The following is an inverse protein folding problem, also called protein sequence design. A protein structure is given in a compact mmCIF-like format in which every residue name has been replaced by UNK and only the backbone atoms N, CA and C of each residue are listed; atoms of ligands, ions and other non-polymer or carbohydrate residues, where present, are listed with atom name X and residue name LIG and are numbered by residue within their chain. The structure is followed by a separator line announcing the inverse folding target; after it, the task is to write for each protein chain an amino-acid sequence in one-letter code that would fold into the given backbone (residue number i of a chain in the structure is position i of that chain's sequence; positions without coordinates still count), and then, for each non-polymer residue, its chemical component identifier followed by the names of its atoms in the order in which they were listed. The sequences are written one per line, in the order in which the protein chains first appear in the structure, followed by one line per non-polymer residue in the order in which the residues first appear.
data_IF_909134358301
#
_entry.id   IF_909134358301
#
_cell.length_a   1.000
_cell.length_b   1.000
_cell.length_c   1.000
_cell.angle_alpha   90.00
_cell.angle_beta   90.00
_cell.angle_gamma   90.00
#
_symmetry.space_group_name_H-M   'P 1'
#
loop_
_entity.id
_entity.type
_entity.pdbx_description
1 polymer ?
#
# COMPACT_ATOMS: atom_id res chain seq x y z
N UNK A 1 28.84 23.71 -4.48
CA UNK A 1 28.37 22.27 -3.84
C UNK A 1 27.12 21.70 -4.45
N UNK A 2 27.26 20.74 -4.76
CA UNK A 2 25.74 19.65 -5.25
C UNK A 2 25.02 19.80 -3.90
N UNK A 3 23.96 20.37 -4.07
CA UNK A 3 22.49 20.37 -2.84
C UNK A 3 22.08 18.95 -2.54
N UNK A 4 22.43 19.29 -1.40
CA UNK A 4 21.72 17.50 -0.96
C UNK A 4 20.42 17.24 -0.92
N UNK A 5 20.31 16.04 -1.75
CA UNK A 5 19.18 15.33 -2.41
C UNK A 5 18.94 14.18 -1.40
N UNK A 6 17.80 13.83 -0.46
CA UNK A 6 17.48 13.44 0.28
C UNK A 6 15.61 12.86 -0.51
N UNK A 7 15.25 11.54 -0.84
CA UNK A 7 14.08 11.15 -0.98
C UNK A 7 13.68 10.16 -0.23
N UNK A 8 12.47 10.97 0.43
CA UNK A 8 11.28 10.45 1.62
C UNK A 8 10.41 9.55 0.99
N UNK A 9 9.67 9.62 -0.06
CA UNK A 9 8.59 8.82 -0.84
C UNK A 9 8.72 7.94 -1.15
N UNK A 10 9.13 6.71 -0.64
CA UNK A 10 9.22 5.29 -0.60
C UNK A 10 7.89 4.70 -0.68
N UNK A 11 6.90 4.99 0.01
CA UNK A 11 5.36 4.71 -0.49
C UNK A 11 5.01 4.66 -1.59
N UNK A 12 5.64 5.72 -2.61
CA UNK A 12 5.00 5.60 -3.93
C UNK A 12 5.59 5.09 -4.67
N UNK A 13 7.23 4.62 -4.30
CA UNK A 13 8.20 3.49 -5.06
C UNK A 13 9.47 3.86 -4.53
N UNK A 14 10.49 2.80 -4.35
CA UNK A 14 11.46 2.44 -3.66
C UNK A 14 12.97 1.98 -5.21
N UNK A 15 13.62 2.77 -4.45
CA UNK A 15 15.19 2.75 -5.21
C UNK A 15 15.52 1.23 -5.22
N UNK A 16 15.84 0.98 -6.52
CA UNK A 16 15.69 -0.48 -6.67
C UNK A 16 17.51 -0.66 -6.46
N UNK A 17 17.83 -1.48 -5.46
CA UNK A 17 18.67 -2.40 -4.64
C UNK A 17 19.82 -2.49 -5.41
N UNK A 18 21.33 -2.33 -5.49
CA UNK A 18 22.26 -2.58 -6.27
C UNK A 18 22.75 -4.17 -6.22
N UNK A 19 22.30 -4.94 -5.23
CA UNK A 19 22.54 -6.24 -5.20
C UNK A 19 21.29 -7.27 -5.85
N UNK A 20 20.17 -6.44 -6.02
CA UNK A 20 18.54 -6.33 -6.63
C UNK A 20 19.22 -6.74 -7.91
N UNK A 21 19.80 -5.10 -8.66
CA UNK A 21 20.08 -5.41 -9.62
C UNK A 21 21.44 -6.40 -10.36
N UNK A 22 21.99 -6.63 -10.03
CA UNK A 22 23.26 -7.19 -10.19
C UNK A 22 22.61 -9.28 -10.25
N UNK A 23 21.93 -9.14 -9.56
CA UNK A 23 21.08 -10.32 -9.88
C UNK A 23 20.20 -10.66 -10.83
N UNK A 24 19.87 -9.17 -10.91
CA UNK A 24 19.01 -9.52 -12.77
C UNK A 24 19.82 -9.56 -13.95
N UNK A 25 21.28 -9.07 -13.81
CA UNK A 25 22.19 -8.35 -14.82
C UNK A 25 22.18 -10.08 -15.85
N UNK A 26 22.32 -10.99 -15.43
CA UNK A 26 22.68 -12.29 -15.30
C UNK A 26 21.80 -12.51 -16.77
N UNK A 27 20.16 -12.76 -16.35
CA UNK A 27 19.23 -12.98 -17.06
C UNK A 27 18.04 -12.21 -17.93
N UNK A 28 19.24 -10.76 -17.84
CA UNK A 28 19.12 -9.51 -18.86
C UNK A 28 19.80 -10.24 -20.20
N UNK A 29 21.08 -10.30 -19.91
CA UNK A 29 22.19 -10.49 -21.15
C UNK A 29 22.47 -12.17 -21.49
N UNK A 30 22.70 -13.00 -20.83
CA UNK A 30 22.91 -14.60 -21.03
C UNK A 30 22.06 -15.41 -20.94
N UNK A 31 21.26 -15.36 -19.66
CA UNK A 31 20.60 -16.70 -19.08
C UNK A 31 18.85 -16.20 -19.60
N UNK A 32 18.90 -15.90 -20.89
CA UNK A 32 17.46 -15.67 -21.61
C UNK A 32 16.68 -17.05 -21.67
N UNK A 33 17.03 -18.63 -21.19
CA UNK A 33 16.10 -19.15 -21.50
C UNK A 33 14.78 -19.31 -21.11
N UNK A 34 13.46 -19.85 -21.80
CA UNK A 34 12.24 -19.89 -21.62
C UNK A 34 11.66 -21.13 -20.35
N UNK A 35 11.67 -20.52 -19.21
CA UNK A 35 11.63 -22.10 -18.29
C UNK A 35 10.46 -23.22 -18.82
N UNK A 36 9.78 -22.96 -19.67
CA UNK A 36 8.76 -24.07 -19.68
C UNK A 36 9.77 -24.96 -20.46
N UNK A 37 10.87 -24.85 -21.13
CA UNK A 37 12.12 -25.55 -22.76
C UNK A 37 12.39 -26.50 -21.33
N UNK A 38 12.70 -27.70 -22.44
CA UNK A 38 13.73 -28.63 -21.58
C UNK A 38 14.59 -28.80 -21.93
N UNK A 39 15.68 -27.96 -22.82
CA UNK A 39 17.32 -27.87 -22.69
C UNK A 39 17.40 -27.01 -21.43
N UNK A 40 18.82 -26.79 -21.49
CA UNK A 40 20.08 -26.40 -20.40
C UNK A 40 19.37 -24.87 -20.19
N UNK A 41 19.38 -23.83 -21.10
CA UNK A 41 18.43 -22.84 -20.74
C UNK A 41 17.40 -22.28 -19.76
N UNK A 42 16.36 -22.87 -20.70
CA UNK A 42 15.09 -23.27 -19.59
C UNK A 42 15.41 -24.08 -18.03
N UNK A 43 16.38 -25.00 -18.37
CA UNK A 43 16.08 -25.86 -16.89
C UNK A 43 16.98 -24.66 -15.79
N UNK A 44 18.03 -23.73 -16.47
CA UNK A 44 18.29 -22.49 -15.11
C UNK A 44 17.15 -21.75 -15.66
N UNK A 45 16.09 -20.98 -16.37
CA UNK A 45 15.71 -20.22 -16.10
C UNK A 45 14.41 -20.43 -15.12
N UNK A 46 14.22 -22.03 -15.23
CA UNK A 46 13.21 -22.34 -14.21
C UNK A 46 13.74 -22.47 -12.68
N UNK A 47 15.18 -22.90 -12.52
CA UNK A 47 15.66 -23.08 -11.56
C UNK A 47 15.80 -22.02 -10.74
N UNK A 48 16.12 -20.13 -11.44
CA UNK A 48 16.06 -19.28 -10.97
C UNK A 48 14.94 -19.02 -10.50
N UNK A 49 13.71 -19.45 -10.84
CA UNK A 49 12.18 -18.76 -11.09
C UNK A 49 11.78 -19.33 -9.85
N UNK A 50 11.97 -20.74 -9.44
CA UNK A 50 11.97 -21.53 -8.38
C UNK A 50 12.67 -21.01 -6.82
N UNK A 51 14.11 -20.70 -7.06
CA UNK A 51 14.49 -19.91 -5.79
C UNK A 51 14.02 -18.53 -5.47
N UNK A 52 13.65 -17.54 -6.52
CA UNK A 52 12.95 -16.27 -6.28
C UNK A 52 11.42 -16.78 -5.67
N UNK A 53 10.61 -17.54 -6.21
CA UNK A 53 9.38 -18.38 -5.10
C UNK A 53 9.33 -18.59 -4.16
N UNK A 54 10.61 -19.65 -3.99
CA UNK A 54 11.01 -19.47 -2.19
C UNK A 54 11.35 -18.45 -1.40
N UNK A 55 12.52 -17.77 -1.62
CA UNK A 55 12.74 -16.34 -1.35
C UNK A 55 11.56 -15.54 -1.45
N UNK A 56 10.31 -15.38 -2.08
CA UNK A 56 8.76 -14.60 -1.49
C UNK A 56 8.42 -15.37 -0.57
N UNK A 57 8.41 -16.41 -0.61
CA UNK A 57 7.46 -17.74 0.30
C UNK A 57 7.93 -17.43 1.67
N UNK A 58 9.42 -17.39 1.69
CA UNK A 58 9.88 -16.95 3.45
C UNK A 58 9.49 -15.88 4.00
N UNK A 59 9.73 -14.71 2.95
CA UNK A 59 9.26 -13.19 3.70
C UNK A 59 7.74 -12.93 4.39
N UNK A 60 7.14 -14.35 4.02
CA UNK A 60 5.66 -14.24 4.54
C UNK A 60 5.31 -15.49 5.33
N UNK A 61 5.78 -16.35 5.21
CA UNK A 61 5.84 -17.57 6.11
C UNK A 61 4.70 -18.50 5.40
N UNK A 62 5.30 -18.41 3.87
CA UNK A 62 4.03 -19.28 3.14
C UNK A 62 5.08 -20.41 2.45
N UNK A 63 4.14 -21.31 1.99
CA UNK A 63 4.84 -22.62 0.83
C UNK A 63 5.05 -22.22 -0.63
N UNK A 64 5.97 -22.49 -1.04
CA UNK A 64 6.52 -22.33 -2.31
C UNK A 64 5.54 -22.54 -3.42
N UNK A 65 4.44 -23.55 -3.54
CA UNK A 65 3.07 -23.58 -4.18
C UNK A 65 1.95 -22.70 -4.07
N UNK A 66 1.97 -22.22 -2.99
CA UNK A 66 1.21 -20.57 -2.91
C UNK A 66 1.74 -19.28 -3.79
N UNK A 67 2.89 -19.21 -3.67
CA UNK A 67 3.16 -17.84 -4.58
C UNK A 67 2.96 -17.94 -6.35
N UNK A 68 2.17 -17.01 -6.93
CA UNK A 68 2.06 -16.86 -7.97
C UNK A 68 2.67 -15.50 -8.39
N UNK A 69 3.21 -15.41 -9.41
CA UNK A 69 3.79 -14.01 -10.08
C UNK A 69 2.67 -13.33 -10.64
N UNK A 70 2.62 -11.60 -10.59
CA UNK A 70 1.95 -11.08 -11.22
C UNK A 70 2.97 -10.21 -11.64
N UNK A 71 2.24 -8.88 -12.22
CA UNK A 71 2.92 -7.69 -12.69
C UNK A 71 2.68 -6.59 -11.68
N UNK A 72 2.35 -7.14 -10.25
CA UNK A 72 2.58 -6.13 -9.49
C UNK A 72 0.97 -5.76 -8.51
N UNK A 73 1.12 -4.69 -7.93
CA UNK A 73 -0.04 -5.21 -6.58
C UNK A 73 -1.44 -4.97 -7.25
N UNK A 74 -1.35 -3.83 -8.43
CA UNK A 74 -2.66 -4.02 -8.82
C UNK A 74 -3.43 -5.51 -10.14
N UNK A 75 -2.09 -6.13 -10.19
CA UNK A 75 -3.18 -7.27 -10.88
C UNK A 75 -3.08 -8.41 -9.79
N UNK A 76 -2.47 -8.39 -8.51
CA UNK A 76 -2.70 -9.15 -7.65
C UNK A 76 -3.64 -9.13 -6.68
N UNK A 77 -4.25 -7.68 -6.71
CA UNK A 77 -5.27 -7.31 -6.23
C UNK A 77 -6.56 -7.86 -6.83
N UNK A 78 -6.92 -7.11 -8.23
CA UNK A 78 -7.50 -7.75 -9.27
C UNK A 78 -7.91 -8.92 -9.49
N UNK A 79 -6.43 -9.84 -9.36
CA UNK A 79 -6.72 -11.18 -9.41
C UNK A 79 -7.49 -11.84 -8.48
N UNK A 80 -7.15 -11.24 -7.07
CA UNK A 80 -7.02 -12.07 -5.72
C UNK A 80 -9.33 -11.90 -5.99
N UNK A 81 -9.99 -10.31 -6.19
CA UNK A 81 -10.79 -9.98 -5.99
C UNK A 81 -11.69 -11.01 -7.21
N UNK A 82 -11.61 -10.71 -8.50
CA UNK A 82 -12.03 -10.90 -9.75
C UNK A 82 -12.26 -12.42 -9.80
N UNK A 83 -11.40 -13.22 -9.19
CA UNK A 83 -11.29 -14.62 -9.75
C UNK A 83 -12.15 -15.36 -8.45
N UNK A 84 -12.22 -14.75 -7.66
CA UNK A 84 -13.32 -15.25 -6.15
C UNK A 84 -14.75 -15.38 -6.72
N UNK A 85 -14.59 -13.51 -7.28
CA UNK A 85 -16.09 -13.45 -8.10
C UNK A 85 -16.40 -14.53 -9.32
N UNK A 86 -15.41 -14.64 -10.22
CA UNK A 86 -15.53 -15.82 -11.30
C UNK A 86 -15.91 -17.34 -10.43
N UNK A 87 -14.95 -17.41 -9.31
CA UNK A 87 -15.42 -18.76 -8.79
C UNK A 87 -17.04 -19.24 -8.38
N UNK A 88 -17.33 -18.08 -7.83
CA UNK A 88 -18.87 -18.16 -7.77
C UNK A 88 -19.87 -18.31 -8.80
N UNK A 89 -19.77 -17.43 -9.98
CA UNK A 89 -20.57 -17.20 -11.13
C UNK A 89 -20.82 -18.93 -11.71
N UNK A 90 -20.37 -19.72 -11.20
CA UNK A 90 -20.70 -21.10 -11.38
C UNK A 90 -21.66 -21.73 -10.49
N UNK A 91 -21.67 -21.15 -9.31
CA UNK A 91 -22.99 -21.64 -8.03
C UNK A 91 -23.98 -20.24 -7.73
N UNK A 92 -24.05 -19.70 -8.81
CA UNK A 92 -24.89 -18.33 -8.18
C UNK A 92 -26.13 -19.13 -8.97
N UNK A 93 -27.31 -18.97 -8.23
CA UNK A 93 -29.11 -18.68 -8.69
C UNK A 93 -29.60 -17.45 -8.38
N UNK A 94 -31.03 -17.53 -8.60
CA UNK A 94 -31.58 -16.12 -8.51
C UNK A 94 -31.64 -16.30 -6.73
N UNK A 95 -31.95 -17.74 -6.46
CA UNK A 95 -32.24 -17.70 -4.90
C UNK A 95 -30.94 -17.24 -3.88
N UNK A 96 -29.97 -17.54 -4.44
CA UNK A 96 -28.39 -17.42 -3.75
C UNK A 96 -27.82 -16.49 -4.57
N UNK A 97 -27.51 -15.54 -4.54
CA UNK A 97 -26.40 -14.63 -5.61
C UNK A 97 -25.44 -15.01 -5.15
N UNK A 98 -24.71 -14.82 -4.18
CA UNK A 98 -23.34 -15.09 -3.61
C UNK A 98 -22.60 -13.76 -4.40
N UNK A 99 -22.91 -13.03 -3.65
CA UNK A 99 -22.69 -11.62 -4.52
C UNK A 99 -22.17 -10.69 -3.62
N UNK A 100 -21.93 -10.48 -2.04
CA UNK A 100 -21.43 -9.65 -1.73
C UNK A 100 -19.81 -9.46 -1.22
N UNK A 101 -19.52 -8.42 -1.06
CA UNK A 101 -18.36 -8.22 -1.05
C UNK A 101 -18.00 -7.26 0.51
N UNK A 102 -16.74 -7.65 1.19
CA UNK A 102 -16.69 -6.32 2.36
C UNK A 102 -15.35 -5.84 1.98
N UNK A 103 -15.31 -4.94 2.01
CA UNK A 103 -13.79 -3.99 1.83
C UNK A 103 -14.37 -2.57 2.88
N UNK A 104 -12.77 -1.50 3.07
CA UNK A 104 -13.10 -0.74 3.42
C UNK A 104 -12.63 0.62 2.88
N UNK A 105 -13.42 1.93 3.54
CA UNK A 105 -13.30 2.98 2.70
C UNK A 105 -11.64 4.06 2.23
N UNK A 106 -10.67 3.20 3.19
CA UNK A 106 -9.13 3.71 2.84
C UNK A 106 -8.41 2.48 1.96
N UNK A 107 -8.60 1.42 1.44
CA UNK A 107 -7.90 0.89 0.53
C UNK A 107 -7.87 1.83 -0.61
N UNK A 108 -6.48 1.14 -1.14
CA UNK A 108 -5.51 1.26 -2.74
C UNK A 108 -6.80 1.50 -3.61
N UNK A 109 -6.71 2.35 -4.35
CA UNK A 109 -7.45 2.52 -5.73
C UNK A 109 -7.90 1.03 -6.65
N UNK A 110 -6.78 0.59 -6.85
CA UNK A 110 -6.10 -1.19 -7.24
C UNK A 110 -8.28 -1.95 -6.45
N UNK A 111 -7.98 -1.74 -5.38
CA UNK A 111 -8.79 -2.50 -4.71
C UNK A 111 -10.57 -1.89 -4.60
N UNK A 112 -11.09 -0.22 -4.80
CA UNK A 112 -11.81 0.88 -4.69
C UNK A 112 -12.45 0.29 -6.00
N UNK A 113 -11.62 0.84 -7.03
CA UNK A 113 -12.18 0.77 -8.53
C UNK A 113 -12.41 -1.00 -9.17
N UNK A 114 -11.66 -1.84 -8.54
CA UNK A 114 -12.38 -2.99 -8.64
C UNK A 114 -13.85 -3.64 -8.15
N UNK A 115 -13.82 -3.15 -6.54
CA UNK A 115 -15.49 -2.99 -6.23
C UNK A 115 -16.29 -1.97 -7.00
N UNK A 116 -15.80 -0.83 -7.19
CA UNK A 116 -16.67 -0.20 -7.76
C UNK A 116 -17.30 -0.88 -9.42
N UNK A 117 -16.61 -1.33 -9.59
CA UNK A 117 -16.44 -1.85 -11.11
C UNK A 117 -17.18 -3.51 -10.89
N UNK A 118 -17.13 -4.01 -10.10
CA UNK A 118 -18.15 -4.91 -9.91
C UNK A 118 -19.85 -4.42 -9.31
N UNK A 119 -19.90 -3.57 -8.69
CA UNK A 119 -21.19 -2.79 -8.23
C UNK A 119 -22.39 -2.97 -9.97
N UNK A 120 -21.43 -2.27 -10.93
CA UNK A 120 -21.95 -2.22 -12.57
C UNK A 120 -22.43 -3.33 -13.07
N UNK A 121 -21.53 -4.78 -11.92
CA UNK A 121 -22.36 -5.54 -12.25
C UNK A 121 -23.42 -6.85 -11.33
N UNK A 122 -23.95 -5.65 -10.73
CA UNK A 122 -24.87 -6.67 -9.48
C UNK A 122 -24.52 -6.89 -7.98
N UNK A 123 -22.79 -6.53 -8.00
CA UNK A 123 -22.37 -6.85 -6.64
C UNK A 123 -22.90 -6.24 -5.59
N UNK A 124 -23.12 -6.63 -4.59
CA UNK A 124 -22.85 -5.89 -3.56
C UNK A 124 -22.04 -5.73 -2.35
N UNK A 125 -21.32 -4.39 -2.61
CA UNK A 125 -20.18 -3.85 -1.78
C UNK A 125 -20.49 -2.99 -0.38
N UNK A 126 -19.67 -4.15 0.92
CA UNK A 126 -19.77 -2.66 2.02
C UNK A 126 -18.83 -2.18 1.99
N UNK A 127 -18.60 -0.92 2.19
CA UNK A 127 -17.23 0.05 2.64
C UNK A 127 -17.48 0.51 4.11
N UNK A 128 -16.58 -0.72 4.41
CA UNK A 128 -16.25 -0.42 6.29
C UNK A 128 -16.09 0.82 6.49
N UNK A 129 -16.50 1.62 7.34
CA UNK A 129 -15.50 3.13 7.82
C UNK A 129 -14.55 2.75 8.39
N UNK A 130 -13.71 3.86 9.06
CA UNK A 130 -12.42 4.03 9.69
C UNK A 130 -12.63 4.83 11.08
N UNK A 131 -12.31 4.55 12.02
CA UNK A 131 -12.23 5.58 13.40
C UNK A 131 -11.21 6.34 13.01
N UNK A 132 -10.77 7.84 13.95
CA UNK A 132 -9.93 8.55 13.38
C UNK A 132 -8.54 8.35 13.25
N UNK A 133 -8.20 7.30 13.71
CA UNK A 133 -7.19 6.65 13.74
C UNK A 133 -6.67 5.47 12.03
N UNK A 134 -7.78 5.14 11.79
CA UNK A 134 -8.06 4.53 10.63
C UNK A 134 -8.05 3.20 10.59
N UNK A 135 -8.46 2.84 11.74
CA UNK A 135 -8.46 1.24 12.31
C UNK A 135 -9.94 1.24 12.02
N UNK A 136 -10.29 0.03 11.37
CA UNK A 136 -11.88 -0.57 11.37
C UNK A 136 -12.59 -1.26 12.88
N UNK A 137 -13.86 -1.36 13.09
CA UNK A 137 -14.82 -2.07 14.18
C UNK A 137 -14.84 -3.43 13.79
N UNK A 138 -14.10 -4.07 14.36
CA UNK A 138 -14.46 -5.29 14.39
C UNK A 138 -15.71 -6.23 14.51
N UNK A 139 -17.00 -5.66 15.11
CA UNK A 139 -17.95 -6.03 15.47
C UNK A 139 -18.78 -5.31 14.17
N UNK A 140 -18.31 -4.25 13.92
CA UNK A 140 -19.50 -3.69 12.45
C UNK A 140 -18.54 -4.84 11.12
N UNK A 141 -17.45 -5.34 10.93
CA UNK A 141 -17.39 -5.82 9.78
C UNK A 141 -17.82 -7.34 10.45
N UNK A 142 -17.87 -7.80 11.65
CA UNK A 142 -18.83 -8.89 11.86
C UNK A 142 -20.41 -8.84 11.25
N UNK A 143 -20.87 -7.83 11.82
CA UNK A 143 -22.79 -7.47 11.44
C UNK A 143 -22.47 -7.38 10.09
N UNK A 144 -21.47 -6.75 9.52
CA UNK A 144 -21.67 -6.73 7.94
C UNK A 144 -21.48 -8.31 7.18
N UNK A 145 -21.20 -9.33 7.86
CA UNK A 145 -21.13 -10.38 7.17
C UNK A 145 -22.79 -10.68 7.21
N UNK A 146 -22.99 -11.27 5.79
CA UNK A 146 -24.34 -12.03 5.36
C UNK A 146 -24.07 -13.01 4.55
N UNK A 147 -25.53 -13.97 3.90
CA UNK A 147 -25.36 -15.40 3.59
C UNK A 147 -24.73 -15.27 2.28
N UNK A 148 -25.26 -13.87 1.65
CA UNK A 148 -24.13 -13.24 0.26
C UNK A 148 -22.92 -13.45 -0.20
N UNK A 149 -22.33 -13.21 1.24
CA UNK A 149 -21.14 -12.72 1.67
C UNK A 149 -20.15 -13.70 0.87
N UNK A 150 -18.82 -13.00 0.18
CA UNK A 150 -17.98 -13.91 -0.52
C UNK A 150 -16.59 -13.60 -0.80
N UNK A 151 -16.34 -12.87 -0.06
CA UNK A 151 -15.10 -11.86 0.00
C UNK A 151 -15.19 -10.89 1.04
N UNK A 152 -13.93 -10.91 2.19
CA UNK A 152 -13.51 -9.94 2.91
C UNK A 152 -12.20 -9.63 2.32
N UNK A 153 -12.33 -8.02 1.52
CA UNK A 153 -10.56 -7.66 1.48
C UNK A 153 -10.59 -6.25 2.24
N UNK A 154 -9.54 -6.70 3.04
CA UNK A 154 -8.65 -5.26 4.11
C UNK A 154 -7.51 -5.17 3.88
N UNK A 155 -7.17 -3.98 3.29
CA UNK A 155 -5.71 -3.53 3.68
C UNK A 155 -5.06 -3.87 4.80
N UNK A 156 -3.41 -4.36 4.71
CA UNK A 156 -2.73 -4.72 5.48
C UNK A 156 -2.29 -3.56 6.71
N UNK A 157 -1.67 -2.44 5.56
CA UNK A 157 -2.05 -1.38 6.07
C UNK A 157 -1.96 -0.33 4.97
N UNK A 158 -2.23 0.99 5.39
CA UNK A 158 -2.61 2.46 4.87
C UNK A 158 -1.46 2.64 4.03
N UNK A 159 -1.39 3.02 2.50
CA UNK A 159 -0.07 3.72 2.18
C UNK A 159 -0.08 5.48 2.08
N UNK A 160 -1.17 6.02 2.82
CA UNK A 160 -1.03 7.01 2.69
C UNK A 160 -0.54 7.44 4.50
N UNK A 161 -1.40 7.03 5.40
CA UNK A 161 -1.71 7.47 6.95
C UNK A 161 -0.86 6.23 7.67
N UNK A 162 -0.32 5.41 7.16
CA UNK A 162 0.57 4.78 7.56
C UNK A 162 -0.09 3.40 8.71
N UNK A 163 -1.30 3.49 8.84
CA UNK A 163 -2.23 2.40 10.08
C UNK A 163 -2.39 1.40 9.55
N UNK A 164 -1.25 0.17 10.67
CA UNK A 164 -2.05 -1.02 10.22
C UNK A 164 -3.25 -1.93 10.84
N UNK A 165 -3.67 -2.71 10.21
CA UNK A 165 -4.96 -2.95 10.47
C UNK A 165 -5.07 -4.39 11.56
N UNK A 166 -6.49 -4.70 12.36
CA UNK A 166 -5.97 -5.97 13.26
C UNK A 166 -6.20 -7.41 12.66
N UNK A 167 -4.78 -7.59 11.20
CA UNK A 167 -5.38 -8.44 10.11
C UNK A 167 -5.97 -10.13 10.82
N UNK A 168 -4.71 -10.30 12.09
CA UNK A 168 -5.24 -11.22 12.70
C UNK A 168 -6.67 -11.84 13.19
N UNK A 169 -7.17 -10.81 13.98
CA UNK A 169 -8.80 -10.57 14.58
C UNK A 169 -9.40 -10.94 13.20
N UNK A 170 -9.29 -10.20 12.23
CA UNK A 170 -9.93 -10.26 10.73
C UNK A 170 -10.17 -11.18 9.95
N UNK A 171 -9.25 -11.93 9.85
CA UNK A 171 -8.66 -13.08 9.74
C UNK A 171 -9.34 -14.25 10.55
N UNK A 172 -9.19 -13.97 11.48
CA UNK A 172 -10.22 -14.87 12.96
C UNK A 172 -11.74 -15.13 12.39
N UNK A 173 -12.08 -13.74 12.29
CA UNK A 173 -13.89 -13.26 11.99
C UNK A 173 -14.00 -14.34 10.61
N UNK A 174 -13.20 -13.53 9.46
CA UNK A 174 -13.86 -14.25 8.46
C UNK A 174 -14.01 -15.68 8.21
N UNK A 175 -12.64 -16.28 8.62
CA UNK A 175 -12.53 -18.04 8.97
C UNK A 175 -13.71 -18.49 9.69
N UNK A 176 -14.62 -18.04 11.05
CA UNK A 176 -15.03 -18.06 11.45
C UNK A 176 -16.79 -18.84 10.56
N UNK A 177 -16.76 -17.92 9.40
CA UNK A 177 -17.86 -17.73 8.74
C UNK A 177 -17.41 -18.18 7.28
N UNK A 178 -16.50 -18.91 7.24
CA UNK A 178 -16.02 -19.63 6.06
C UNK A 178 -15.76 -18.56 4.46
N UNK A 179 -15.80 -17.34 5.39
CA UNK A 179 -15.07 -16.68 3.93
C UNK A 179 -13.70 -16.24 3.87
N UNK A 180 -13.14 -16.48 2.18
CA UNK A 180 -11.62 -16.29 2.44
C UNK A 180 -11.50 -14.41 2.42
N UNK A 181 -10.30 -14.44 3.57
CA UNK A 181 -9.54 -13.10 3.77
C UNK A 181 -9.14 -13.13 2.70
N UNK A 182 -8.77 -11.75 1.54
CA UNK A 182 -7.62 -11.32 0.81
C UNK A 182 -7.21 -9.73 1.84
N UNK A 183 -6.12 -9.52 1.65
CA UNK A 183 -5.73 -8.85 1.97
C UNK A 183 -4.52 -7.75 1.66
N UNK A 184 -4.25 -6.45 0.66
CA UNK A 184 -3.60 -6.01 0.28
C UNK A 184 -2.42 -5.67 1.22
N UNK A 185 -1.22 -6.56 1.06
CA UNK A 185 0.15 -5.94 2.05
C UNK A 185 1.31 -5.30 1.35
N UNK A 186 0.84 -4.52 0.19
CA UNK A 186 2.17 -4.30 -0.76
C UNK A 186 2.95 -2.83 0.49
N UNK A 187 2.47 -2.26 1.34
CA UNK A 187 2.54 -1.53 2.04
C UNK A 187 3.34 -2.03 2.99
N UNK A 188 3.30 -3.66 3.62
CA UNK A 188 3.37 -4.06 5.06
C UNK A 188 4.41 -5.33 4.89
N UNK A 189 4.73 -5.78 3.25
CA UNK A 189 5.24 -7.02 3.34
C UNK A 189 6.90 -6.37 3.19
N UNK A 190 7.99 -6.71 3.66
CA UNK A 190 9.25 -6.18 3.54
C UNK A 190 9.28 -4.78 4.51
N UNK A 191 8.40 -4.23 5.69
CA UNK A 191 8.52 -3.50 6.32
C UNK A 191 8.33 -3.46 7.51
N UNK A 192 7.51 -4.25 8.53
CA UNK A 192 6.72 -5.05 9.28
C UNK A 192 6.65 -6.55 8.73
N UNK A 193 6.87 -7.78 10.23
CA UNK A 193 6.46 -9.06 9.88
C UNK A 193 5.32 -9.68 9.62
N UNK A 194 4.99 -9.84 8.32
CA UNK A 194 3.88 -10.73 8.00
C UNK A 194 3.63 -11.93 7.87
N UNK A 195 3.25 -12.50 8.44
CA UNK A 195 2.67 -14.21 8.67
C UNK A 195 1.73 -14.71 8.08
N UNK A 196 1.17 -14.95 6.99
CA UNK A 196 0.18 -15.35 6.38
C UNK A 196 -0.92 -16.49 7.23
N UNK A 197 -0.03 -17.22 8.11
CA UNK A 197 -0.21 -18.35 9.05
C UNK A 197 -1.00 -17.60 10.08
N UNK A 198 -0.08 -16.94 10.85
CA UNK A 198 -0.69 -16.48 12.00
C UNK A 198 -1.78 -15.66 11.70
N UNK A 199 -1.54 -14.50 10.44
CA UNK A 199 -2.61 -13.68 10.75
C UNK A 199 -3.94 -14.04 10.16
N UNK A 200 -4.32 -15.46 9.71
CA UNK A 200 -5.19 -16.05 8.84
C UNK A 200 -6.00 -15.75 7.59
N UNK A 201 -4.79 -15.45 6.71
CA UNK A 201 -4.87 -14.70 5.61
C UNK A 201 -4.53 -16.13 4.13
N UNK A 202 -5.87 -15.66 3.56
CA UNK A 202 -6.30 -16.56 2.64
C UNK A 202 -5.57 -16.06 1.53
N UNK A 203 -5.37 -15.19 0.78
CA UNK A 203 -4.86 -14.19 0.03
C UNK A 203 -3.82 -12.91 0.03
N UNK A 204 -3.06 -13.07 -0.27
CA UNK A 204 -2.27 -11.92 -0.05
C UNK A 204 -1.44 -11.06 -1.23
N UNK A 205 -1.37 -9.61 -1.34
CA UNK A 205 -1.13 -9.00 -2.28
C UNK A 205 0.30 -8.02 -2.34
N UNK A 206 1.40 -8.28 -2.70
CA UNK A 206 2.71 -8.23 -2.48
C UNK A 206 3.11 -6.78 -3.92
N UNK A 207 3.84 -6.04 -4.37
CA UNK A 207 4.90 -5.26 -4.99
C UNK A 207 6.04 -5.24 -4.36
N UNK A 208 7.31 -5.59 -5.78
CA UNK A 208 8.69 -5.70 -5.42
C UNK A 208 9.00 -4.23 -5.07
N UNK A 209 8.90 -3.23 -6.38
CA UNK A 209 8.82 -1.91 -5.84
C UNK A 209 8.90 -1.14 -4.84
N UNK A 210 8.11 -1.72 -4.01
CA UNK A 210 7.77 -1.53 -2.58
C UNK A 210 8.68 -2.12 -1.25
N UNK A 211 9.92 -3.10 -2.46
CA UNK A 211 10.54 -3.46 -0.88
C UNK A 211 12.40 -3.66 -2.02
N UNK A 212 12.21 -2.41 -2.43
CA UNK A 212 13.88 -1.74 -3.15
C UNK A 212 13.94 -2.97 -4.52
N UNK A 213 12.47 -3.99 -4.59
CA UNK A 213 13.09 -4.47 -6.13
C UNK A 213 12.56 -3.59 -7.45
N UNK A 214 12.66 -4.66 -8.81
CA UNK A 214 12.12 -3.95 -10.03
C UNK A 214 10.79 -3.29 -9.89
N UNK A 215 10.11 -2.41 -10.75
CA UNK A 215 8.76 -2.31 -11.54
C UNK A 215 8.34 -2.92 -11.94
N UNK A 216 6.99 -3.28 -11.93
CA UNK A 216 6.54 -4.14 -13.61
C UNK A 216 6.81 -5.54 -12.69
N UNK A 217 6.64 -5.74 -11.41
CA UNK A 217 6.64 -7.42 -10.66
C UNK A 217 6.02 -7.01 -9.52
N UNK A 218 5.44 -7.99 -9.06
CA UNK A 218 5.19 -8.51 -7.52
C UNK A 218 4.40 -10.18 -7.84
N UNK A 219 3.65 -10.23 -6.53
CA UNK A 219 3.25 -11.42 -6.50
C UNK A 219 1.84 -11.55 -5.97
N UNK A 220 1.15 -12.76 -5.88
CA UNK A 220 -0.01 -13.00 -5.41
C UNK A 220 -0.04 -14.44 -4.50
N UNK A 221 -0.26 -14.54 -3.08
CA UNK A 221 -0.08 -15.32 -2.41
C UNK A 221 -1.48 -16.16 -2.47
N UNK A 222 -1.81 -17.41 -2.46
CA UNK A 222 -3.25 -18.17 -2.61
C UNK A 222 -3.15 -19.52 -1.51
N UNK A 223 -3.73 -19.13 -0.06
CA UNK A 223 -3.63 -20.43 0.54
C UNK A 223 -4.03 -21.50 0.06
N UNK A 224 -3.15 -22.89 0.19
CA UNK A 224 -3.24 -24.23 0.19
C UNK A 224 -4.36 -24.65 -0.14
N UNK A 225 -5.09 -25.44 -1.05
CA UNK A 225 -6.68 -25.67 -0.82
C UNK A 225 -7.76 -24.51 -1.34
N UNK A 226 -7.28 -22.99 -1.26
CA UNK A 226 -8.47 -22.38 -1.73
C UNK A 226 -8.00 -21.98 -3.63
N UNK A 227 -8.74 -22.71 -4.69
CA UNK A 227 -8.74 -22.58 -6.03
C UNK A 227 -9.19 -21.39 -6.39
N UNK A 228 -8.33 -20.47 -7.42
CA UNK A 228 -9.21 -19.37 -7.57
C UNK A 228 -8.66 -19.80 -9.48
N UNK A 229 -9.83 -19.11 -9.87
CA UNK A 229 -9.74 -19.18 -11.92
C UNK A 229 -9.00 -18.30 -12.31
N UNK A 230 -7.72 -18.87 -13.39
CA UNK A 230 -7.30 -17.44 -13.98
C UNK A 230 -7.83 -16.00 -13.95
N UNK A 231 -7.10 -15.25 -14.08
CA UNK A 231 -7.82 -14.09 -14.72
C UNK A 231 -7.30 -13.52 -16.11
N UNK A 232 -6.09 -14.18 -15.65
CA UNK A 232 -5.35 -14.42 -17.37
C UNK A 232 -5.33 -15.26 -17.91
N UNK A 233 -5.95 -15.66 -19.03
CA UNK A 233 -5.78 -16.99 -20.04
C UNK A 233 -4.77 -16.98 -20.99
N UNK A 234 -4.56 -18.22 -21.16
CA UNK A 234 -3.04 -18.29 -22.02
C UNK A 234 -2.72 -19.66 -21.64
N UNK A 235 -1.69 -19.95 -21.79
CA UNK A 235 -0.53 -20.60 -21.56
C UNK A 235 -0.53 -21.66 -20.09
N UNK A 236 -0.03 -22.88 -19.90
CA UNK A 236 0.44 -23.39 -18.36
C UNK A 236 1.30 -22.83 -17.27
N UNK A 237 2.25 -21.35 -17.85
CA UNK A 237 2.75 -20.52 -16.82
C UNK A 237 1.94 -20.56 -15.12
N UNK A 238 2.81 -20.42 -14.33
CA UNK A 238 2.25 -20.51 -13.33
C UNK A 238 1.58 -21.17 -12.47
N UNK A 239 1.46 -22.73 -13.10
CA UNK A 239 0.26 -23.65 -12.79
C UNK A 239 -0.90 -23.85 -13.41
N UNK A 240 -1.23 -22.91 -14.69
CA UNK A 240 -1.85 -22.59 -15.17
C UNK A 240 -2.73 -21.26 -14.96
N UNK A 241 -1.94 -20.71 -13.53
CA UNK A 241 -3.05 -19.84 -12.31
C UNK A 241 -2.81 -18.39 -13.16
N UNK A 242 -1.60 -18.04 -13.81
CA UNK A 242 -1.44 -16.91 -14.36
C UNK A 242 -0.58 -16.90 -15.59
N UNK A 243 -1.25 -17.11 -16.76
CA UNK A 243 -0.62 -17.20 -18.30
C UNK A 243 0.15 -16.43 -18.76
N UNK A 244 1.05 -16.45 -19.62
CA UNK A 244 2.37 -15.30 -20.00
C UNK A 244 3.53 -15.91 -19.82
N UNK A 245 4.69 -16.02 -20.84
CA UNK A 245 5.66 -15.77 -20.59
C UNK A 245 6.23 -15.24 -19.38
N UNK A 246 6.88 -16.06 -18.32
CA UNK A 246 7.64 -15.47 -17.11
C UNK A 246 8.79 -14.64 -17.29
N UNK A 247 8.33 -12.93 -16.67
CA UNK A 247 9.67 -12.20 -17.25
C UNK A 247 11.17 -12.67 -15.61
N UNK A 248 11.46 -13.50 -16.11
CA UNK A 248 12.61 -14.30 -15.35
C UNK A 248 13.18 -13.10 -14.26
N UNK A 249 14.29 -12.23 -15.14
CA UNK A 249 14.93 -10.94 -15.10
C UNK A 249 14.50 -10.45 -13.62
N UNK A 250 12.70 -10.30 -13.72
CA UNK A 250 12.28 -9.22 -12.54
C UNK A 250 11.27 -9.92 -11.33
N UNK A 251 11.57 -11.22 -12.06
CA UNK A 251 10.80 -12.58 -11.03
C UNK A 251 12.32 -12.77 -9.98
N UNK A 252 12.91 -12.85 -11.00
CA UNK A 252 14.92 -12.88 -9.75
C UNK A 252 14.99 -11.44 -8.39
N UNK A 253 14.59 -10.77 -9.58
CA UNK A 253 14.43 -9.29 -8.64
C UNK A 253 14.05 -9.12 -7.78
N UNK A 254 12.83 -9.63 -7.81
CA UNK A 254 11.54 -10.04 -6.40
C UNK A 254 11.97 -10.81 -6.06
N UNK A 255 12.66 -11.65 -5.96
CA UNK A 255 13.55 -13.01 -5.22
C UNK A 255 14.21 -12.49 -4.29
N UNK A 256 15.21 -11.56 -5.14
CA UNK A 256 15.94 -11.03 -4.16
C UNK A 256 16.09 -9.46 -3.29
N UNK A 257 15.24 -9.34 -3.57
CA UNK A 257 14.52 -8.12 -2.71
C UNK A 257 14.00 -8.82 -1.56
N UNK A 258 13.10 -9.78 -2.14
CA UNK A 258 12.71 -10.74 -0.51
C UNK A 258 13.30 -11.22 0.21
N UNK A 259 14.60 -11.67 0.34
CA UNK A 259 15.74 -12.41 0.61
C UNK A 259 16.15 -10.85 2.03
N UNK A 260 16.54 -10.09 0.87
CA UNK A 260 17.31 -9.00 1.78
C UNK A 260 16.27 -8.38 2.43
N UNK A 261 15.13 -8.16 1.77
CA UNK A 261 13.96 -7.63 3.32
C UNK A 261 13.87 -8.87 4.16
N UNK A 262 14.23 -10.15 4.00
CA UNK A 262 13.72 -11.09 5.29
C UNK A 262 15.31 -10.85 6.10
N UNK A 263 16.34 -10.98 5.98
CA UNK A 263 16.92 -11.23 6.19
C UNK A 263 17.55 -9.69 7.34
N UNK A 264 17.07 -8.66 6.69
CA UNK A 264 17.21 -7.27 8.04
C UNK A 264 15.86 -6.61 8.01
N UNK A 265 14.76 -7.72 8.61
CA UNK A 265 13.56 -6.95 9.06
C UNK A 265 13.49 -6.29 9.75
N UNK A 266 14.08 -7.21 10.90
CA UNK A 266 14.42 -6.19 12.00
C UNK A 266 14.90 -5.09 12.74
N UNK A 267 16.24 -4.56 11.63
CA UNK A 267 16.93 -4.13 11.74
C UNK A 267 15.91 -2.90 10.81
N UNK A 268 15.80 -2.61 9.54
CA UNK A 268 15.50 -2.10 8.93
C UNK A 268 14.36 -1.45 10.10
N UNK A 269 13.37 -2.17 10.28
CA UNK A 269 12.34 -1.43 11.19
C UNK A 269 12.42 -0.63 12.39
N UNK A 270 13.64 -0.81 13.13
CA UNK A 270 13.96 -0.18 14.49
C UNK A 270 14.86 0.87 13.88
N UNK A 271 15.66 1.35 12.54
CA UNK A 271 16.32 2.10 11.96
C UNK A 271 15.04 3.04 11.17
N UNK A 272 13.93 2.73 10.93
CA UNK A 272 12.77 3.55 10.12
C UNK A 272 12.29 4.22 11.24
N UNK A 273 12.15 3.19 12.11
CA UNK A 273 11.24 3.52 13.21
C UNK A 273 11.86 5.13 14.46
N UNK A 274 13.09 4.81 14.45
CA UNK A 274 14.02 5.48 15.17
C UNK A 274 13.82 7.01 13.98
N UNK A 275 13.74 7.22 12.62
CA UNK A 275 13.97 8.50 12.13
C UNK A 275 12.60 9.28 12.08
N UNK A 276 11.48 7.91 11.74
CA UNK A 276 9.94 8.67 11.89
C UNK A 276 9.94 9.29 13.18
N UNK A 277 10.25 8.53 14.18
CA UNK A 277 9.84 9.22 15.65
C UNK A 277 10.48 10.93 15.98
N UNK A 278 11.80 11.15 15.73
CA UNK A 278 12.08 11.81 15.56
C UNK A 278 11.89 13.03 14.40
N UNK A 279 11.75 12.33 13.37
CA UNK A 279 10.80 13.56 12.54
C UNK A 279 9.42 14.13 12.55
N UNK A 280 8.77 13.08 13.54
CA UNK A 280 7.37 13.25 14.37
C UNK A 280 7.51 14.26 15.41
N UNK A 281 8.01 14.14 16.31
CA UNK A 281 8.62 14.80 17.45
C UNK A 281 8.62 16.25 17.03
N UNK A 282 9.99 16.38 15.84
CA UNK A 282 10.33 17.59 15.74
C UNK A 282 9.38 18.46 14.95
N UNK A 283 8.94 17.59 13.97
CA UNK A 283 8.02 18.69 13.10
C UNK A 283 6.93 19.40 14.43
N UNK A 284 6.30 18.11 15.62
CA UNK A 284 5.18 18.99 15.89
C UNK A 284 5.32 19.67 16.20
N UNK A 285 6.84 19.46 17.21
CA UNK A 285 7.03 20.95 18.01
C UNK A 285 6.95 21.83 17.80
N UNK A 286 7.89 22.29 16.46
CA UNK A 286 8.51 23.38 15.84
C UNK A 286 7.25 24.25 15.20
N UNK A 287 6.53 23.27 14.59
CA UNK A 287 5.27 23.89 13.85
C UNK A 287 4.10 23.73 14.13
N UNK A 288 3.77 25.13 14.56
CA UNK A 288 2.20 25.21 15.34
C UNK A 288 1.30 24.77 14.56
N UNK A 289 -0.24 24.01 14.70
CA UNK A 289 -1.26 24.04 13.72
C UNK A 289 -0.86 22.65 12.63
N UNK A 290 0.22 21.51 13.77
CA UNK A 290 0.36 20.30 12.79
C UNK A 290 -0.13 19.35 13.49
N UNK A 291 -0.51 18.30 12.46
CA UNK A 291 -1.33 17.18 13.15
C UNK A 291 -0.99 15.83 11.94
N UNK A 292 -0.68 14.95 13.43
CA UNK A 292 -0.44 13.55 12.19
C UNK A 292 -1.94 13.28 12.21
N UNK A 293 -1.99 12.33 10.78
CA UNK A 293 -2.69 11.69 10.58
C UNK A 293 -2.84 9.72 10.68
N UNK A 294 -3.65 9.35 11.25
CA UNK A 294 -3.89 8.13 11.30
C UNK A 294 -2.93 7.56 13.06
N UNK A 295 -3.26 6.41 13.16
CA UNK A 295 -2.60 5.70 14.85
C UNK A 295 -0.92 5.89 14.74
N UNK A 296 -0.94 6.65 15.88
CA UNK A 296 0.85 6.97 16.08
C UNK A 296 0.67 5.30 17.15
N UNK A 297 0.10 4.82 17.26
CA UNK A 297 0.61 3.29 18.01
C UNK A 297 0.77 2.10 17.39
N UNK A 298 -0.35 2.11 16.33
CA UNK A 298 -0.49 1.31 15.17
C UNK A 298 0.15 1.27 13.43
N UNK A 299 1.28 1.75 13.67
CA UNK A 299 1.74 2.67 12.21
C UNK A 299 3.09 1.86 12.04
N UNK A 300 3.13 1.98 10.41
CA UNK A 300 4.38 1.52 10.01
C UNK A 300 5.42 2.11 10.82
N UNK A 301 6.55 1.49 10.46
CA UNK A 301 7.69 2.10 11.21
C UNK A 301 8.66 3.52 10.25
N UNK A 302 8.07 3.48 9.11
CA UNK A 302 8.64 4.34 7.88
C UNK A 302 7.87 5.43 7.14
N UNK A 303 6.70 5.88 7.98
CA UNK A 303 5.63 6.22 7.99
C UNK A 303 5.51 7.38 8.75
N UNK A 304 4.94 8.59 8.21
CA UNK A 304 4.88 9.89 8.30
C UNK A 304 3.63 10.78 7.93
N UNK A 305 3.02 10.60 8.44
CA UNK A 305 1.82 11.40 7.46
C UNK A 305 1.05 12.82 8.76
N UNK A 306 1.76 13.97 7.86
CA UNK A 306 0.77 14.87 8.65
C UNK A 306 0.04 15.93 8.21
N UNK A 307 -0.67 16.62 8.41
CA UNK A 307 -1.16 18.10 7.89
C UNK A 307 -0.84 19.44 8.49
N UNK A 308 -0.56 20.11 7.86
CA UNK A 308 -0.58 21.57 8.20
C UNK A 308 -1.76 22.69 8.06
N UNK A 309 -1.89 23.51 9.14
CA UNK A 309 -3.25 24.25 8.80
C UNK A 309 -3.12 25.48 7.45
N UNK A 310 -3.83 25.87 7.00
CA UNK A 310 -3.30 26.98 6.29
C UNK A 310 -2.27 27.24 5.51
N UNK A 311 -2.13 25.95 4.38
CA UNK A 311 -1.19 25.75 3.05
C UNK A 311 -1.99 24.77 2.39
N UNK A 312 -1.48 24.74 1.24
CA UNK A 312 -1.40 23.66 0.09
C UNK A 312 -0.05 22.78 -0.11
N UNK A 313 -0.82 21.81 -0.29
CA UNK A 313 0.36 20.49 -0.05
C UNK A 313 1.26 20.40 -1.46
N UNK A 314 0.53 21.09 -2.73
CA UNK A 314 1.29 20.75 -4.01
C UNK A 314 2.48 21.33 -3.70
N UNK A 315 1.80 22.94 -3.50
CA UNK A 315 3.16 24.57 -3.11
C UNK A 315 4.21 23.92 -2.17
N UNK A 316 3.47 23.07 -1.25
CA UNK A 316 4.48 22.48 0.05
C UNK A 316 5.77 21.50 -0.80
N UNK A 317 4.95 20.52 -0.99
CA UNK A 317 6.36 19.52 -1.78
C UNK A 317 6.96 20.31 -3.17
N UNK A 318 6.45 20.79 -3.71
CA UNK A 318 7.40 21.34 -5.10
C UNK A 318 8.31 22.57 -4.11
N UNK A 319 8.59 22.99 -3.12
CA UNK A 319 9.03 24.25 -2.12
C UNK A 319 10.00 23.08 -1.72
N UNK A 320 9.58 21.72 -1.35
CA UNK A 320 10.72 21.37 -0.89
C UNK A 320 11.71 20.47 -1.59
N UNK A 321 10.98 19.96 -2.70
CA UNK A 321 11.73 19.55 -3.67
C UNK A 321 12.96 20.43 -4.87
N UNK A 322 12.56 21.62 -4.21
CA UNK A 322 13.64 22.53 -4.51
C UNK A 322 15.13 23.02 -3.28
N UNK A 323 14.49 22.42 -2.17
CA UNK A 323 15.65 22.26 -1.36
C UNK A 323 16.33 21.02 -1.04
N UNK A 324 15.75 19.65 -2.16
CA UNK A 324 16.35 19.08 -2.33
C UNK A 324 15.84 18.08 -1.57
N UNK A 325 14.11 17.39 -0.98
CA UNK A 325 13.67 17.36 0.12
C UNK A 325 12.74 16.90 -0.89
N UNK A 326 12.40 15.21 -1.28
CA UNK A 326 10.93 14.75 -2.19
C UNK A 326 10.69 13.59 -1.24
N UNK A 327 9.26 14.00 -1.61
CA UNK A 327 8.31 13.78 -0.42
C UNK A 327 6.67 13.99 -1.38
N UNK A 328 5.54 13.69 -1.46
CA UNK A 328 4.49 13.53 -1.21
C UNK A 328 3.62 13.92 -0.72
N UNK A 329 2.55 14.50 -1.27
CA UNK A 329 1.00 14.67 -0.44
C UNK A 329 0.20 13.38 -0.45
N UNK A 330 -0.55 13.09 0.81
CA UNK A 330 -1.34 12.23 0.67
C UNK A 330 -1.94 11.39 -0.70
N UNK A 331 -2.19 12.15 -1.66
CA UNK A 331 -2.95 12.22 -2.53
C UNK A 331 -2.29 12.17 -4.04
N UNK A 332 -0.93 11.83 -3.72
CA UNK A 332 -0.15 11.54 -5.22
C UNK A 332 -0.74 11.21 -6.26
N UNK A 333 -1.60 9.95 -5.88
CA UNK A 333 -2.22 9.48 -7.09
C UNK A 333 -3.28 9.83 -7.50
N UNK A 334 -4.37 11.46 -7.07
CA UNK A 334 -5.44 12.10 -7.98
C UNK A 334 -5.29 13.42 -8.17
N UNK A 335 -4.03 13.63 -8.79
CA UNK A 335 -3.39 14.73 -9.50
C UNK A 335 -4.15 15.23 -10.62
N UNK A 336 -5.40 14.25 -10.78
CA UNK A 336 -6.53 14.91 -12.23
C UNK A 336 -7.97 14.86 -11.32
N UNK A 337 -8.10 14.42 -9.94
CA UNK A 337 -9.15 15.40 -9.29
C UNK A 337 -8.91 16.19 -7.59
N UNK A 338 -9.62 17.29 -8.12
CA UNK A 338 -9.96 18.33 -7.60
C UNK A 338 -10.55 17.99 -5.68
N UNK A 339 -11.16 16.69 -5.59
CA UNK A 339 -11.12 15.98 -4.78
C UNK A 339 -9.77 15.70 -3.42
N UNK A 340 -9.94 15.94 -2.74
CA UNK A 340 -8.88 15.45 -1.57
C UNK A 340 -8.92 14.35 -1.28
N UNK A 341 -7.79 14.06 -0.47
CA UNK A 341 -7.37 11.76 -0.01
C UNK A 341 -8.80 11.47 0.48
N UNK A 342 -9.39 10.61 -0.27
CA UNK A 342 -10.23 9.73 0.12
C UNK A 342 -9.87 9.29 1.37
N UNK A 343 -8.77 9.02 2.09
CA UNK A 343 -8.84 8.15 2.76
C UNK A 343 -8.52 9.33 4.48
N UNK A 344 -7.96 10.37 3.87
CA UNK A 344 -8.71 11.86 5.01
C UNK A 344 -10.20 11.97 5.13
N UNK A 345 -10.79 11.79 4.90
CA UNK A 345 -11.96 12.24 3.67
C UNK A 345 -12.58 11.14 4.92
N UNK A 346 -12.56 10.03 4.85
CA UNK A 346 -12.54 8.68 5.35
C UNK A 346 -12.39 8.82 7.03
N UNK A 347 -11.50 10.06 7.70
CA UNK A 347 -11.18 9.96 8.73
C UNK A 347 -12.06 11.55 9.55
N UNK A 348 -12.68 11.35 8.23
CA UNK A 348 -13.75 12.56 8.82
C UNK A 348 -12.68 14.10 8.74
N UNK A 349 -11.72 14.37 8.62
CA UNK A 349 -10.76 15.69 8.54
C UNK A 349 -11.26 16.33 6.94
N UNK A 350 -11.84 17.80 7.24
CA UNK A 350 -12.58 18.32 6.77
C UNK A 350 -11.68 19.23 5.22
N UNK A 351 -11.96 19.14 4.25
CA UNK A 351 -11.36 19.28 3.07
C UNK A 351 -10.54 20.26 3.50
N UNK A 352 -10.56 21.32 4.10
CA UNK A 352 -9.63 22.48 3.78
C UNK A 352 -8.43 22.32 4.59
N UNK A 353 -8.38 21.04 5.55
CA UNK A 353 -7.68 20.93 6.56
C UNK A 353 -6.66 19.59 5.90
N UNK A 354 -7.23 18.89 4.85
CA UNK A 354 -6.61 17.37 4.12
C UNK A 354 -5.91 18.00 3.19
N UNK A 355 -5.99 19.50 2.65
CA UNK A 355 -5.06 19.82 1.22
C UNK A 355 -3.58 20.17 2.07
N UNK A 356 -2.94 20.70 3.01
CA UNK A 356 -2.08 20.86 3.65
C UNK A 356 -1.04 19.39 4.09
N UNK A 357 -1.69 19.00 3.48
CA UNK A 357 -1.09 16.94 3.91
C UNK A 357 0.15 16.46 3.02
N UNK A 358 1.42 16.34 3.85
CA UNK A 358 2.93 15.66 3.55
C UNK A 358 2.56 14.69 3.89
N UNK A 359 3.24 13.81 3.00
CA UNK A 359 3.51 12.65 3.61
C UNK A 359 5.17 12.20 3.17
N UNK A 360 6.07 11.83 4.46
CA UNK A 360 7.29 11.27 4.35
C UNK A 360 6.93 9.53 4.84
N UNK A 361 8.26 9.21 3.73
CA UNK A 361 8.37 7.34 3.79
C UNK A 361 9.55 7.34 3.49
N UNK A 362 10.17 6.81 4.57
CA UNK A 362 11.48 6.36 5.17
C UNK A 362 11.69 5.35 3.94
N UNK A 363 13.10 5.12 3.29
CA UNK A 363 14.04 4.22 3.30
C UNK A 363 14.90 3.56 3.32
N UNK A 364 15.80 2.47 3.73
CA UNK A 364 16.89 2.36 4.21
C UNK A 364 18.65 2.99 3.86
N UNK A 365 18.29 4.24 3.12
CA UNK A 365 19.18 4.90 2.59
C UNK A 365 18.91 6.14 3.34
N UNK A 366 17.74 6.40 3.81
CA UNK A 366 17.54 7.43 4.94
C UNK A 366 18.73 7.40 6.19
N UNK A 367 19.02 8.60 6.35
CA UNK A 367 19.78 8.29 7.75
C UNK A 367 19.16 9.61 9.50
N UNK A 368 19.72 9.26 10.22
CA UNK A 368 19.02 10.45 10.99
C UNK A 368 19.76 11.52 11.32
N UNK A 369 20.86 11.67 10.50
CA UNK A 369 21.35 12.63 10.50
C UNK A 369 20.56 13.86 9.27
N UNK A 370 19.46 13.09 8.65
CA UNK A 370 19.33 13.50 7.43
C UNK A 370 17.77 14.59 8.06
N UNK A 371 17.40 13.86 9.16
CA UNK A 371 16.50 14.89 10.46
C UNK A 371 16.07 15.99 10.57
N UNK A 372 17.34 16.37 10.72
CA UNK A 372 17.48 18.03 11.22
C UNK A 372 16.99 18.90 9.64
N UNK A 373 18.13 18.64 8.10
CA UNK A 373 17.79 19.05 7.41
C UNK A 373 16.28 19.06 6.84
N UNK A 374 15.83 17.80 6.93
CA UNK A 374 14.17 17.53 6.80
C UNK A 374 13.49 18.94 7.01
N UNK A 375 13.45 18.66 8.83
CA UNK A 375 12.67 19.30 9.81
C UNK A 375 12.83 21.09 9.05
N UNK A 376 14.25 21.03 8.94
CA UNK A 376 14.44 22.82 8.54
C UNK A 376 13.90 23.35 6.86
N UNK A 377 14.10 22.11 6.30
CA UNK A 377 13.28 22.32 4.89
C UNK A 377 11.92 22.76 4.69
N UNK A 378 11.15 22.11 5.98
CA UNK A 378 9.37 21.73 6.25
C UNK A 378 9.56 23.10 6.98
N UNK A 379 9.98 23.43 8.08
CA UNK A 379 9.58 24.77 8.52
C UNK A 379 9.55 25.87 8.12
N UNK A 380 10.70 26.27 7.60
CA UNK A 380 11.17 27.12 6.53
C UNK A 380 10.00 27.15 5.28
N UNK A 381 9.46 26.17 5.10
CA UNK A 381 8.63 25.86 3.67
C UNK A 381 7.09 26.54 4.11
N UNK A 382 6.44 25.71 5.61
CA UNK A 382 5.64 25.90 5.97
C UNK A 382 5.57 27.53 6.66
N UNK A 383 6.44 28.25 6.87
CA UNK A 383 6.29 29.49 7.34
C UNK A 383 6.06 30.28 6.07
N UNK A 384 6.95 30.44 5.65
CA UNK A 384 6.94 30.82 3.76
C UNK A 384 5.35 30.44 2.96
N UNK A 385 5.00 29.47 3.02
CA UNK A 385 3.60 29.37 2.60
C UNK A 385 2.59 30.16 3.37
N UNK A 386 2.59 30.03 4.36
CA UNK A 386 1.45 30.75 6.08
C UNK A 386 1.59 32.40 5.44
N UNK A 387 3.04 32.71 5.78
CA UNK A 387 3.11 33.88 5.42
C UNK A 387 2.29 34.67 4.37
N UNK A 388 2.34 34.45 3.08
CA UNK A 388 1.08 34.35 1.79
C UNK A 388 0.05 33.78 1.60
N UNK A 389 -0.71 33.34 2.75
CA UNK A 389 -1.88 32.11 2.95
C UNK A 389 -2.80 33.18 3.32
N UNK A 390 -4.62 33.36 2.53
CA UNK A 390 -5.30 33.74 2.92
C UNK A 390 -5.77 33.15 4.09
N UNK A 391 -5.51 31.74 4.45
CA UNK A 391 -6.54 31.12 5.15
C UNK A 391 -5.65 31.67 6.91
N UNK A 392 -4.35 31.99 6.60
CA UNK A 392 -3.53 32.12 8.01
C UNK A 392 -3.14 33.47 8.55
N UNK A 393 -3.73 34.27 9.97
CA UNK A 393 -3.28 35.32 10.52
C UNK A 393 -2.02 35.07 11.23
N UNK A 394 -1.49 36.09 10.01
CA UNK A 394 0.34 36.32 10.37
C UNK A 394 0.79 37.14 11.91
N UNK A 395 -0.52 37.72 12.20
CA UNK A 395 -0.42 38.62 13.68
C UNK A 395 -0.68 37.84 15.10
N UNK A 396 -1.82 36.66 14.76
CA UNK A 396 -2.01 35.67 15.90
C UNK A 396 -1.28 34.07 15.69
N UNK A 397 -0.87 34.42 14.27
CA UNK A 397 -0.26 33.09 14.49
C UNK A 397 -1.19 31.77 14.14
N UNK A 398 -2.18 32.15 13.60
CA UNK A 398 -3.20 30.82 13.67
C UNK A 398 -4.53 30.95 12.36
N UNK A 399 -4.75 29.39 12.37
CA UNK A 399 -6.07 29.15 10.91
C UNK A 399 -6.60 30.04 11.74
N UNK A 400 -7.36 30.81 10.42
CA UNK A 400 -8.55 31.13 9.98
C UNK A 400 -9.84 30.74 9.26
N UNK A 401 -8.98 29.86 8.36
CA UNK A 401 -10.13 29.00 7.38
C UNK A 401 -11.75 28.88 8.06
N UNK A 402 -11.90 28.59 8.83
CA UNK A 402 -13.01 28.13 9.97
C UNK A 402 -14.20 29.21 9.82
N UNK A 403 -13.42 31.13 9.43
CA UNK A 403 -14.58 31.76 9.03
C UNK A 403 -15.01 31.99 7.92
N UNK A 404 -14.14 31.19 6.72
CA UNK A 404 -14.97 31.58 5.33
C UNK A 404 -15.51 30.38 4.80
N UNK A 405 -15.88 29.64 6.05
CA UNK A 405 -16.57 28.33 5.95
C UNK A 405 -18.15 29.10 5.31
N UNK A 406 -18.96 28.40 4.89
CA UNK A 406 -20.49 29.26 4.60
C UNK A 406 -21.07 27.51 5.44
N UNK A 407 -22.25 27.77 5.91
CA UNK A 407 -22.93 26.72 6.22
C UNK A 407 -23.01 26.41 5.48
N UNK A 408 -22.69 24.32 5.60
CA UNK A 408 -23.77 23.38 4.26
C UNK A 408 -24.99 23.71 4.71
N UNK A 409 -25.81 24.31 3.41
CA UNK A 409 -27.43 24.72 2.89
C UNK A 409 -27.39 22.88 2.53
N UNK A 410 -27.98 22.65 3.00
CA UNK A 410 -28.40 20.89 3.40
C UNK A 410 -29.58 21.36 2.20
N UNK A 411 -29.45 21.25 0.64
CA UNK A 411 -30.24 20.71 -0.17
C UNK A 411 -31.43 19.48 0.23
N UNK A 412 -31.76 19.61 0.76
CA UNK A 412 -33.00 18.23 0.34
C UNK A 412 -33.50 18.44 -0.85
N UNK A 413 -33.51 17.67 -1.79
CA UNK A 413 -34.37 17.64 -2.88
C UNK A 413 -33.64 15.91 -3.67
#
# INVERSE_FOLDING_TARGET
MSQKQIYVDNSATSPLNPQVLDAMIPYLKEEYGNASTLYFLGIKAKRALQKARHQVAQLINAEDDEIIFTSGGTESDNTAIKSIVLKQLKHKTPENPKNHIITTQIEHPAVLNTCKFLEEYGYEITYLPVDKDGLINLKQLENAINEQTILITIMHSNNEIGTIQPTKQIGEIAHKYNIPFHSDAVQSVGKIPVDVKEQNIDILSLSAHKINGPKGIGALYVKKGLTLPPLIHGGGQENSKRSGTENIPAIVGLGKAAEIAHENLEKTMKHNQQIRDALIEKITTQIPDSYINGSLKHRLPNNVHIRFSGIEGESLILKLAQKGVYAATGSACSTHNLQGSHVLAALQIKPALSHGSLRLSIGPENRLEDVDYIVDAIVETVEYLREISPLWDNKTNTYIGDKFEQPVINSTH
#
